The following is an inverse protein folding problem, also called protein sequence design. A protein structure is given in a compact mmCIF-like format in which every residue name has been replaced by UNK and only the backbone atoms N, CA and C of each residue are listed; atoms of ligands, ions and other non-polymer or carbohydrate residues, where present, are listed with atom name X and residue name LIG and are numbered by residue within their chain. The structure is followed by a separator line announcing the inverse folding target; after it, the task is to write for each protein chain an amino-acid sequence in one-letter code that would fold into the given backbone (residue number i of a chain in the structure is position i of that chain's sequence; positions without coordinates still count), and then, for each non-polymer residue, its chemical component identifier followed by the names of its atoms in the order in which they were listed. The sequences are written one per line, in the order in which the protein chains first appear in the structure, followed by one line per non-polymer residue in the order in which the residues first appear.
data_IF_838166564306
#
_entry.id   IF_838166564306
#
_cell.length_a   1.000
_cell.length_b   1.000
_cell.length_c   1.000
_cell.angle_alpha   90.00
_cell.angle_beta   90.00
_cell.angle_gamma   90.00
#
_symmetry.space_group_name_H-M   'P 1'
#
loop_
_entity.id
_entity.type
_entity.pdbx_description
1 polymer ?
#
# COMPACT_ATOMS: atom_id res chain seq x y z
N UNK A 1 -13.65 -13.46 -1.31
CA UNK A 1 -14.38 -12.82 -0.14
C UNK A 1 -12.53 -11.72 -0.40
N UNK A 2 -13.86 -10.26 -0.54
CA UNK A 2 -13.05 -9.33 -0.60
C UNK A 2 -12.62 -8.24 0.26
N UNK A 3 -11.66 -8.16 1.23
CA UNK A 3 -11.31 -7.50 2.48
C UNK A 3 -12.09 -6.15 2.34
N UNK A 4 -12.36 -5.17 0.97
CA UNK A 4 -12.30 -3.81 0.96
C UNK A 4 -13.79 -3.63 0.93
N UNK A 5 -14.78 -4.01 0.84
CA UNK A 5 -16.12 -4.26 0.35
C UNK A 5 -16.53 -2.72 1.64
N UNK A 6 -16.60 -1.74 1.35
CA UNK A 6 -17.09 -0.75 1.96
C UNK A 6 -15.97 0.67 2.35
N UNK A 7 -15.15 0.94 1.83
CA UNK A 7 -14.08 1.68 1.72
C UNK A 7 -14.31 2.22 0.19
N UNK A 8 -14.41 1.63 -0.47
CA UNK A 8 -14.83 1.70 -1.92
C UNK A 8 -15.75 3.14 -2.39
N UNK A 9 -15.79 4.40 -1.52
CA UNK A 9 -16.15 5.07 -1.47
C UNK A 9 -15.38 6.65 -1.30
N UNK A 10 -14.02 6.50 -1.18
CA UNK A 10 -13.18 8.04 -1.17
C UNK A 10 -11.64 7.60 -1.46
N UNK A 11 -10.86 8.61 -1.00
CA UNK A 11 -9.86 8.65 -0.59
C UNK A 11 -9.21 7.48 0.61
N UNK A 12 -8.21 6.81 0.12
CA UNK A 12 -7.55 5.95 1.89
C UNK A 12 -6.19 6.55 1.91
N UNK A 13 -5.76 6.46 3.37
CA UNK A 13 -4.80 6.45 3.81
C UNK A 13 -4.58 5.75 4.72
N UNK A 14 -3.27 5.03 4.75
CA UNK A 14 -3.26 3.40 5.52
C UNK A 14 -1.92 3.40 6.67
N UNK A 15 -1.44 3.92 7.51
CA UNK A 15 -0.49 3.73 8.51
C UNK A 15 0.21 2.81 8.47
N UNK A 16 1.26 2.30 7.98
CA UNK A 16 1.73 0.75 8.32
C UNK A 16 3.12 0.90 9.55
N UNK A 17 3.02 1.37 10.39
CA UNK A 17 3.75 1.94 11.53
C UNK A 17 4.54 0.73 12.05
N UNK A 18 2.89 0.03 12.84
CA UNK A 18 3.05 -1.09 13.44
C UNK A 18 3.10 -2.70 12.83
N UNK A 19 3.12 -2.40 11.23
CA UNK A 19 3.61 -3.89 10.26
C UNK A 19 4.72 -4.15 10.64
N UNK A 20 5.07 -5.29 11.49
CA UNK A 20 6.65 -5.64 11.58
C UNK A 20 6.74 -7.12 10.46
N UNK A 21 5.68 -7.16 9.45
CA UNK A 21 6.16 -8.16 8.45
C UNK A 21 4.98 -7.84 7.75
N UNK A 22 5.72 -7.84 6.14
CA UNK A 22 4.52 -8.25 5.30
C UNK A 22 5.51 -9.32 3.97
N UNK A 23 4.16 -10.15 3.53
CA UNK A 23 4.83 -10.73 2.92
C UNK A 23 3.98 -11.37 1.79
N UNK A 24 4.35 -12.04 0.68
CA UNK A 24 3.53 -11.68 -0.87
C UNK A 24 2.25 -12.03 -0.68
N UNK A 25 1.45 -12.37 -0.52
CA UNK A 25 0.18 -12.11 -0.19
C UNK A 25 -0.71 -10.85 0.47
N UNK A 26 -0.14 -10.39 1.28
CA UNK A 26 -0.42 -9.20 1.79
C UNK A 26 0.19 -7.85 1.14
N UNK A 27 1.28 -7.77 0.85
CA UNK A 27 1.95 -6.88 -0.52
C UNK A 27 1.01 -6.92 -1.71
N UNK A 28 0.41 -8.18 -2.61
CA UNK A 28 -0.10 -8.04 -3.49
C UNK A 28 -1.57 -7.62 -3.43
N UNK A 29 -2.48 -7.77 -2.15
CA UNK A 29 -3.43 -6.89 -1.91
C UNK A 29 -3.28 -5.87 -1.66
N UNK A 30 -2.38 -4.98 -1.33
CA UNK A 30 -2.16 -3.53 -1.69
C UNK A 30 -1.90 -2.74 -2.59
N UNK A 31 -1.17 -3.66 -3.34
CA UNK A 31 -1.34 -2.96 -4.79
C UNK A 31 -1.79 -3.29 -5.74
N UNK A 32 -3.11 -4.29 -5.38
CA UNK A 32 -4.23 -4.33 -5.67
C UNK A 32 -5.73 -3.46 -5.54
N UNK A 33 -5.17 -3.29 -4.35
CA UNK A 33 -6.32 -1.86 -3.64
C UNK A 33 -5.75 -0.06 -4.47
N UNK A 34 -4.31 0.00 -4.12
CA UNK A 34 -3.51 1.49 -4.98
C UNK A 34 -4.24 1.11 -6.55
N UNK A 35 -4.02 0.10 -7.86
CA UNK A 35 -4.80 0.03 -8.68
C UNK A 35 -5.84 -0.26 -8.60
N UNK A 36 -6.98 0.02 -8.27
CA UNK A 36 -8.10 0.10 -8.00
C UNK A 36 -9.06 1.58 -7.73
N UNK A 37 -7.72 2.02 -6.74
CA UNK A 37 -8.50 3.35 -6.17
C UNK A 37 -7.90 4.35 -7.52
N UNK A 38 -6.73 3.90 -8.27
CA UNK A 38 -6.21 4.50 -9.35
C UNK A 38 -7.54 4.76 -10.42
N UNK A 39 -7.63 3.57 -10.42
CA UNK A 39 -8.95 3.22 -11.89
C UNK A 39 -9.95 4.08 -11.47
N UNK A 40 -10.23 4.04 -9.88
CA UNK A 40 -11.70 4.97 -9.82
C UNK A 40 -11.16 6.12 -9.64
N UNK A 41 -10.47 6.89 -10.04
CA UNK A 41 -9.86 8.39 -9.41
C UNK A 41 -9.82 8.43 -8.23
N UNK A 42 -9.30 7.84 -7.60
CA UNK A 42 -9.76 8.19 -5.80
C UNK A 42 -7.94 7.74 -5.32
N UNK A 43 -8.24 9.21 -4.32
CA UNK A 43 -6.46 8.54 -4.01
C UNK A 43 -6.33 7.60 -2.70
N UNK A 44 -5.07 6.77 -2.94
CA UNK A 44 -4.72 5.90 -2.18
C UNK A 44 -3.24 6.08 -1.50
N UNK A 45 -2.84 6.17 -0.16
CA UNK A 45 -1.56 7.14 0.21
C UNK A 45 -1.25 5.70 1.27
N UNK A 46 0.12 5.10 1.14
CA UNK A 46 0.56 4.27 2.57
C UNK A 46 1.68 5.48 3.49
N UNK A 47 1.17 5.51 4.54
CA UNK A 47 2.35 6.33 5.07
C UNK A 47 3.19 5.58 6.06
N UNK A 48 3.34 6.24 7.01
CA UNK A 48 4.95 5.51 8.12
C UNK A 48 5.18 4.17 8.11
N UNK A 49 5.74 4.45 6.65
CA UNK A 49 6.63 2.81 6.57
C UNK A 49 7.44 2.94 7.59
N UNK A 50 7.39 1.39 8.23
CA UNK A 50 8.02 0.93 9.56
C UNK A 50 9.04 0.02 8.65
N UNK A 51 10.77 0.63 9.26
CA UNK A 51 11.83 -0.08 8.71
C UNK A 51 11.70 -1.61 8.47
N UNK A 52 10.91 -2.57 9.08
CA UNK A 52 10.59 -3.77 9.00
C UNK A 52 9.43 -3.55 7.49
N UNK A 53 8.63 -3.24 7.75
CA UNK A 53 7.60 -3.11 5.96
C UNK A 53 8.88 -3.17 4.86
N UNK A 54 9.36 -1.92 5.04
CA UNK A 54 10.54 -1.83 4.00
C UNK A 54 11.33 -2.65 3.72
N UNK A 55 12.32 -2.83 4.53
CA UNK A 55 12.85 -4.45 4.57
C UNK A 55 12.03 -5.55 3.69
N UNK A 56 11.00 -5.72 4.07
CA UNK A 56 9.89 -6.66 3.87
C UNK A 56 9.62 -6.45 2.04
N UNK A 57 9.53 -5.43 1.74
CA UNK A 57 9.36 -5.33 0.11
C UNK A 57 10.57 -5.24 -0.85
N UNK A 58 11.98 -5.10 0.01
CA UNK A 58 12.92 -5.63 -0.79
C UNK A 58 12.96 -7.07 -1.29
N UNK A 59 13.04 -7.54 0.26
CA UNK A 59 13.34 -9.08 0.14
C UNK A 59 12.15 -9.46 -0.91
N UNK A 60 10.74 -9.21 -1.20
CA UNK A 60 9.44 -9.31 -2.52
C UNK A 60 10.34 -9.09 -3.52
N UNK A 61 11.69 -7.99 -3.57
CA UNK A 61 11.79 -7.68 -5.15
C UNK A 61 11.21 -6.43 -5.49
N UNK A 62 10.58 -5.61 -4.37
CA UNK A 62 10.38 -4.06 -4.86
C UNK A 62 11.67 -3.34 -3.92
N UNK A 63 11.10 -1.86 -4.44
CA UNK A 63 11.97 -0.58 -4.05
C UNK A 63 11.42 -0.53 -2.43
N UNK A 64 12.37 -0.25 -1.42
CA UNK A 64 11.41 0.38 -0.19
C UNK A 64 10.97 1.64 -0.09
N UNK A 65 10.55 2.38 -1.07
CA UNK A 65 10.35 3.24 -1.82
C UNK A 65 8.99 3.63 -2.61
N UNK A 66 8.82 1.88 -3.20
CA UNK A 66 7.34 1.85 -3.88
C UNK A 66 6.10 2.33 -3.94
N UNK A 67 5.96 2.61 -2.47
CA UNK A 67 4.27 3.39 -2.15
C UNK A 67 4.95 4.86 -1.59
N UNK A 68 6.09 5.25 -1.75
CA UNK A 68 6.19 6.47 -1.43
C UNK A 68 6.16 6.99 -2.75
N UNK A 69 5.07 7.55 -3.32
CA UNK A 69 4.66 8.34 -4.11
C UNK A 69 5.49 9.74 -4.19
N UNK A 70 6.47 9.83 -4.88
CA UNK A 70 7.03 10.96 -5.35
C UNK A 70 6.17 12.27 -5.83
N UNK A 71 5.89 13.21 -5.11
CA UNK A 71 4.68 14.32 -5.25
C UNK A 71 5.23 14.31 -6.76
N UNK A 72 4.00 14.07 -7.87
CA UNK A 72 4.46 13.81 -9.18
C UNK A 72 3.48 15.32 -9.16
N UNK A 73 3.98 17.03 -8.92
CA UNK A 73 3.15 17.92 -9.11
C UNK A 73 2.49 18.23 -10.81
#
# INVERSE_FOLDING_TARGET
MTFLQGVEKGPVTLSVRDVHRVDAYRLQILISAERQWQIDGLEFQIIDMSPAFRSGLERLGLSPDHFDKEAQQ
#
